data_IF_172346772643
#
_entry.id   IF_172346772643
#
_cell.length_a   1.000
_cell.length_b   1.000
_cell.length_c   1.000
_cell.angle_alpha   90.00
_cell.angle_beta   90.00
_cell.angle_gamma   90.00
#
_symmetry.space_group_name_H-M   'P 1'
#
loop_
_entity.id
_entity.type
_entity.pdbx_description
1 polymer ?
#
# COMPACT_ATOMS: atom_id res chain seq x y z
N UNK A 1 -36.97 -29.84 -16.55
CA UNK A 1 -36.77 -30.45 -15.46
C UNK A 1 -36.81 -31.67 -15.49
N UNK A 2 -35.50 -32.17 -15.43
CA UNK A 2 -35.26 -33.71 -15.10
C UNK A 2 -34.01 -34.19 -14.64
N UNK A 3 -33.31 -33.14 -14.26
CA UNK A 3 -31.70 -33.41 -13.87
C UNK A 3 -31.66 -33.07 -12.54
N UNK A 4 -32.51 -32.52 -11.79
CA UNK A 4 -32.43 -32.74 -10.34
C UNK A 4 -31.78 -34.18 -9.50
N UNK A 5 -31.05 -34.40 -9.92
CA UNK A 5 -30.98 -35.52 -8.98
C UNK A 5 -29.38 -35.85 -7.88
N UNK A 6 -28.43 -34.75 -8.11
CA UNK A 6 -27.11 -35.03 -7.69
C UNK A 6 -26.39 -33.43 -7.51
N UNK A 7 -27.58 -32.56 -7.25
CA UNK A 7 -26.40 -30.98 -6.78
C UNK A 7 -26.14 -31.54 -5.50
N UNK A 8 -24.92 -31.37 -5.24
CA UNK A 8 -24.34 -31.56 -3.46
C UNK A 8 -24.70 -30.60 -2.47
N UNK A 9 -25.07 -31.01 -1.49
CA UNK A 9 -25.46 -30.59 -0.43
C UNK A 9 -24.67 -29.31 0.21
N UNK A 10 -22.86 -29.67 -0.33
CA UNK A 10 -21.52 -28.89 0.62
C UNK A 10 -21.38 -27.55 -0.99
N UNK A 11 -20.96 -26.40 -0.82
CA UNK A 11 -20.40 -25.70 -1.94
C UNK A 11 -19.40 -26.01 -2.19
N UNK A 12 -18.52 -26.54 -1.48
CA UNK A 12 -17.35 -27.34 -2.56
C UNK A 12 -17.63 -28.96 -3.00
N UNK A 13 -18.70 -29.36 -2.80
CA UNK A 13 -18.85 -30.67 -4.00
C UNK A 13 -19.79 -29.83 -5.00
N UNK A 14 -20.35 -28.90 -4.80
CA UNK A 14 -21.08 -28.40 -6.22
C UNK A 14 -19.89 -27.33 -6.64
N UNK A 15 -18.90 -26.97 -6.42
CA UNK A 15 -17.71 -26.93 -7.23
C UNK A 15 -16.86 -28.08 -8.06
N UNK A 16 -17.01 -28.64 -7.13
CA UNK A 16 -16.33 -30.17 -7.95
C UNK A 16 -17.00 -30.97 -8.84
N UNK A 17 -18.87 -30.77 -8.81
CA UNK A 17 -19.68 -31.03 -9.75
C UNK A 17 -19.46 -30.31 -10.97
N UNK A 18 -19.42 -28.97 -10.53
CA UNK A 18 -19.49 -27.75 -12.00
C UNK A 18 -18.04 -28.14 -12.67
N UNK A 19 -17.10 -28.62 -12.26
CA UNK A 19 -15.42 -28.78 -13.01
C UNK A 19 -15.61 -30.04 -13.10
N UNK A 20 -16.28 -31.25 -12.69
CA UNK A 20 -16.39 -32.42 -13.66
C UNK A 20 -17.18 -32.33 -14.69
N UNK A 21 -18.00 -31.57 -14.53
CA UNK A 21 -19.08 -31.45 -15.91
C UNK A 21 -18.62 -30.74 -16.83
N UNK A 22 -18.16 -29.61 -16.51
CA UNK A 22 -17.61 -28.27 -17.36
C UNK A 22 -15.72 -28.88 -18.03
N UNK A 23 -15.31 -29.61 -17.35
CA UNK A 23 -13.66 -30.20 -17.99
C UNK A 23 -13.55 -31.66 -17.93
N UNK A 24 -14.19 -31.72 -19.06
CA UNK A 24 -14.07 -33.39 -19.65
C UNK A 24 -12.32 -33.94 -20.06
N UNK A 25 -11.84 -35.03 -18.94
CA UNK A 25 -10.41 -35.27 -19.46
C UNK A 25 -9.62 -34.46 -19.06
N UNK A 26 -8.55 -34.48 -19.86
CA UNK A 26 -7.25 -33.22 -19.76
C UNK A 26 -7.78 -32.04 -19.95
N UNK A 27 -9.08 -31.56 -20.57
CA UNK A 27 -9.63 -29.47 -20.60
C UNK A 27 -8.67 -29.32 -19.66
N UNK A 28 -8.93 -29.35 -18.07
CA UNK A 28 -8.39 -28.76 -17.30
C UNK A 28 -6.76 -28.23 -17.36
N UNK A 29 -6.22 -29.13 -17.13
CA UNK A 29 -4.83 -28.78 -17.61
C UNK A 29 -4.64 -27.96 -18.57
N UNK A 30 -5.12 -27.63 -19.28
CA UNK A 30 -4.76 -27.13 -20.98
C UNK A 30 -5.31 -25.37 -20.37
N UNK A 31 -6.54 -25.04 -19.18
CA UNK A 31 -7.38 -24.03 -19.32
C UNK A 31 -6.22 -23.23 -17.77
N UNK A 32 -5.87 -24.17 -17.06
CA UNK A 32 -5.03 -24.01 -15.72
C UNK A 32 -4.02 -23.18 -15.78
N UNK A 33 -3.39 -22.92 -16.78
CA UNK A 33 -2.15 -21.52 -16.57
C UNK A 33 -3.01 -20.12 -17.11
N UNK A 34 -4.17 -20.59 -17.70
CA UNK A 34 -5.35 -19.05 -17.39
C UNK A 34 -6.04 -18.97 -16.22
N UNK A 35 -6.10 -19.93 -15.46
CA UNK A 35 -6.78 -19.66 -14.13
C UNK A 35 -5.57 -19.05 -13.02
N UNK A 36 -4.41 -19.85 -13.11
CA UNK A 36 -3.42 -19.88 -12.50
C UNK A 36 -3.23 -17.80 -12.84
N UNK A 37 -3.21 -17.32 -13.67
CA UNK A 37 -3.14 -16.07 -14.17
C UNK A 37 -3.82 -15.07 -13.39
N UNK A 38 -5.25 -15.45 -13.49
CA UNK A 38 -6.37 -15.08 -13.17
C UNK A 38 -6.76 -14.56 -11.51
N UNK A 39 -5.84 -15.90 -10.86
CA UNK A 39 -5.94 -16.15 -9.53
C UNK A 39 -5.16 -15.47 -8.82
N UNK A 40 -3.98 -14.77 -9.42
CA UNK A 40 -2.54 -14.23 -9.02
C UNK A 40 -3.00 -12.57 -9.57
N UNK A 41 -3.17 -12.04 -10.61
CA UNK A 41 -3.65 -10.96 -10.47
C UNK A 41 -3.90 -9.85 -9.64
N UNK A 42 -3.72 -8.50 -9.48
CA UNK A 42 -4.09 -7.91 -8.50
C UNK A 42 -5.30 -7.10 -9.07
N UNK A 43 -5.39 -6.89 -10.59
CA UNK A 43 -6.91 -6.58 -10.94
C UNK A 43 -7.06 -7.58 -12.29
N UNK A 44 -8.54 -7.19 -12.37
CA UNK A 44 -9.18 -8.03 -13.55
C UNK A 44 -8.32 -7.90 -15.19
N UNK A 45 -7.53 -8.49 -15.67
CA UNK A 45 -7.27 -8.67 -16.57
C UNK A 45 -8.09 -9.02 -18.18
N UNK A 46 -7.35 -7.32 -19.27
CA UNK A 46 -7.68 -8.09 -20.48
C UNK A 46 -7.38 -9.21 -20.84
N UNK A 47 -8.29 -9.78 -22.28
CA UNK A 47 -7.86 -10.96 -23.18
C UNK A 47 -5.96 -11.00 -23.47
N UNK A 48 -5.83 -9.77 -23.94
CA UNK A 48 -4.45 -9.68 -24.44
C UNK A 48 -3.56 -9.88 -23.19
N UNK A 49 -3.46 -8.71 -22.12
CA UNK A 49 -2.68 -9.20 -21.18
C UNK A 49 -2.76 -10.44 -20.58
N UNK A 50 -3.48 -11.63 -20.45
CA UNK A 50 -3.86 -13.26 -19.96
C UNK A 50 -3.35 -13.67 -21.61
N UNK A 51 -3.28 -13.51 -21.99
CA UNK A 51 -2.72 -13.59 -23.40
C UNK A 51 -1.04 -13.74 -23.28
N UNK A 52 -0.41 -12.79 -23.43
CA UNK A 52 0.99 -12.60 -22.68
C UNK A 52 1.70 -13.08 -21.73
N UNK A 53 0.74 -13.16 -20.39
CA UNK A 53 1.10 -14.14 -19.69
C UNK A 53 1.05 -15.30 -19.43
N UNK A 54 0.27 -15.69 -20.13
CA UNK A 54 0.21 -17.55 -20.64
C UNK A 54 1.31 -17.78 -21.49
N UNK A 55 1.73 -16.89 -22.85
CA UNK A 55 2.57 -16.90 -23.37
C UNK A 55 3.85 -17.41 -23.21
N UNK A 56 4.41 -16.30 -22.06
CA UNK A 56 5.68 -16.68 -21.15
C UNK A 56 5.71 -18.13 -21.06
N UNK A 57 4.91 -18.98 -20.66
CA UNK A 57 5.15 -20.53 -19.96
C UNK A 57 4.86 -21.09 -21.03
N UNK A 58 4.34 -20.96 -22.41
CA UNK A 58 3.93 -21.89 -23.83
C UNK A 58 4.44 -20.44 -25.23
N UNK A 59 5.41 -20.37 -25.32
CA UNK A 59 5.77 -19.12 -26.13
C UNK A 59 5.76 -19.90 -27.78
N UNK A 60 4.79 -20.98 -27.78
CA UNK A 60 4.20 -21.34 -29.27
C UNK A 60 2.87 -21.30 -29.10
N UNK A 61 2.28 -20.93 -28.01
CA UNK A 61 0.71 -20.82 -27.88
C UNK A 61 0.58 -19.53 -28.83
N UNK A 62 -0.61 -19.64 -30.23
CA UNK A 62 -1.19 -18.77 -30.90
C UNK A 62 -1.85 -18.13 -29.95
N UNK A 63 -2.67 -17.15 -30.43
CA UNK A 63 -4.13 -15.97 -29.90
C UNK A 63 -5.36 -17.27 -30.01
N UNK A 64 -5.41 -17.55 -31.25
CA UNK A 64 -6.62 -18.65 -31.87
C UNK A 64 -6.54 -19.57 -30.66
N UNK A 65 -5.50 -20.45 -30.39
CA UNK A 65 -5.44 -21.50 -29.49
C UNK A 65 -5.72 -20.97 -28.10
N UNK A 66 -5.68 -20.35 -28.00
CA UNK A 66 -5.74 -19.45 -26.64
C UNK A 66 -7.08 -18.96 -26.45
N UNK A 67 -7.68 -18.03 -27.15
CA UNK A 67 -8.77 -18.08 -27.71
C UNK A 67 -10.10 -19.51 -27.57
N UNK A 68 -9.52 -20.38 -28.24
CA UNK A 68 -10.44 -21.61 -27.87
C UNK A 68 -10.11 -22.31 -26.33
N UNK A 69 -9.09 -22.16 -25.78
CA UNK A 69 -8.90 -22.15 -23.99
C UNK A 69 -9.87 -21.26 -23.65
N UNK A 70 -10.46 -19.91 -23.75
CA UNK A 70 -10.96 -19.21 -22.99
C UNK A 70 -12.69 -19.95 -23.25
N UNK A 71 -12.69 -20.11 -24.46
CA UNK A 71 -14.12 -20.63 -24.79
C UNK A 71 -15.12 -22.12 -23.66
N UNK A 72 -13.27 -22.49 -23.93
CA UNK A 72 -13.87 -23.77 -22.73
C UNK A 72 -14.10 -22.84 -21.13
N UNK A 73 -13.27 -21.84 -20.92
CA UNK A 73 -13.84 -21.05 -19.48
C UNK A 73 -14.98 -20.02 -19.88
N UNK A 74 -15.68 -19.91 -20.62
CA UNK A 74 -16.92 -19.30 -21.01
C UNK A 74 -17.93 -19.63 -19.74
N UNK A 75 -17.99 -20.41 -19.14
CA UNK A 75 -19.17 -21.02 -18.18
C UNK A 75 -18.50 -20.26 -16.73
N UNK A 76 -17.38 -20.38 -16.29
CA UNK A 76 -16.47 -19.80 -15.22
C UNK A 76 -16.20 -18.70 -15.49
N UNK A 77 -16.10 -18.07 -16.22
CA UNK A 77 -15.58 -16.51 -16.71
C UNK A 77 -16.40 -15.46 -17.08
N UNK A 78 -17.04 -14.80 -16.63
CA UNK A 78 -17.41 -13.19 -16.90
C UNK A 78 -16.34 -12.04 -17.61
N UNK A 79 -17.55 -11.52 -18.11
CA UNK A 79 -16.95 -10.14 -19.25
C UNK A 79 -16.84 -8.71 -17.65
N UNK A 80 -15.88 -8.20 -16.66
CA UNK A 80 -15.70 -6.96 -16.46
C UNK A 80 -15.70 -6.18 -17.55
N UNK A 81 -15.38 -4.77 -16.59
CA UNK A 81 -15.32 -3.42 -17.38
C UNK A 81 -13.77 -3.82 -18.25
N UNK A 82 -13.78 -2.93 -19.43
CA UNK A 82 -12.76 -2.95 -20.27
C UNK A 82 -12.30 -4.27 -21.04
N UNK A 83 -13.58 -5.55 -21.22
CA UNK A 83 -13.45 -6.63 -21.64
C UNK A 83 -12.26 -7.30 -20.67
N UNK A 84 -12.22 -6.98 -19.84
CA UNK A 84 -11.25 -8.06 -18.48
C UNK A 84 -11.91 -9.42 -18.33
N UNK A 85 -11.32 -10.55 -17.38
CA UNK A 85 -11.55 -11.75 -17.53
C UNK A 85 -11.66 -11.80 -15.99
N UNK A 86 -13.03 -12.01 -15.85
CA UNK A 86 -12.95 -12.39 -14.07
C UNK A 86 -13.56 -13.55 -13.80
N UNK A 87 -13.44 -14.52 -12.47
CA UNK A 87 -14.38 -15.53 -12.67
C UNK A 87 -15.62 -15.25 -11.72
N UNK A 88 -16.73 -15.93 -11.94
CA UNK A 88 -18.29 -15.70 -11.74
C UNK A 88 -18.01 -15.52 -10.08
N UNK A 89 -17.88 -16.10 -9.35
CA UNK A 89 -17.77 -15.87 -7.99
C UNK A 89 -16.73 -16.40 -6.97
N UNK A 90 -16.68 -15.53 -5.82
CA UNK A 90 -15.11 -15.09 -5.08
C UNK A 90 -14.40 -16.87 -4.25
N UNK A 91 -15.74 -17.45 -3.71
CA UNK A 91 -16.07 -18.66 -3.25
C UNK A 91 -15.16 -19.21 -4.05
N UNK A 92 -15.34 -19.61 -5.21
CA UNK A 92 -14.96 -20.48 -6.02
C UNK A 92 -13.39 -20.36 -6.56
N UNK A 93 -13.08 -19.07 -6.28
CA UNK A 93 -11.93 -18.55 -6.60
C UNK A 93 -10.79 -19.25 -5.38
N UNK A 94 -10.96 -19.09 -4.19
CA UNK A 94 -10.79 -19.11 -3.05
C UNK A 94 -10.54 -21.16 -2.80
N UNK A 95 -11.53 -21.76 -3.45
CA UNK A 95 -11.77 -23.23 -3.83
C UNK A 95 -10.70 -23.53 -4.34
N UNK A 96 -10.20 -23.45 -5.90
CA UNK A 96 -9.85 -23.25 -6.90
C UNK A 96 -8.11 -23.37 -5.94
N UNK A 97 -8.05 -22.65 -4.89
CA UNK A 97 -6.23 -22.34 -4.15
C UNK A 97 -6.26 -23.29 -2.83
N UNK A 98 -7.43 -23.43 -2.83
CA UNK A 98 -7.80 -24.69 -1.39
C UNK A 98 -6.73 -25.94 -1.37
N UNK A 99 -5.55 -26.29 -0.73
CA UNK A 99 -5.02 -27.74 -0.90
C UNK A 99 -6.11 -28.74 -0.43
N UNK A 100 -6.79 -28.13 1.08
CA UNK A 100 -7.40 -29.25 2.01
C UNK A 100 -8.72 -29.48 1.40
N UNK A 101 -9.75 -29.07 -0.05
CA UNK A 101 -10.97 -28.63 0.10
C UNK A 101 -11.53 -28.91 -1.80
N UNK A 102 -10.10 -28.47 -2.57
CA UNK A 102 -10.08 -28.39 -3.88
C UNK A 102 -9.56 -29.91 -4.29
N UNK A 103 -10.02 -30.88 -5.16
CA UNK A 103 -9.73 -32.07 -5.83
C UNK A 103 -7.83 -31.50 -6.48
N UNK A 104 -7.12 -32.06 -5.99
CA UNK A 104 -5.74 -32.05 -7.22
C UNK A 104 -6.03 -32.13 -8.04
N UNK A 105 -6.56 -32.47 -8.86
CA UNK A 105 -7.18 -32.20 -10.39
C UNK A 105 -7.21 -30.92 -10.75
N UNK A 106 -7.33 -30.15 -10.10
CA UNK A 106 -8.65 -28.82 -10.34
C UNK A 106 -7.85 -27.61 -9.37
N UNK A 107 -6.86 -28.12 -8.53
CA UNK A 107 -6.17 -26.99 -7.77
C UNK A 107 -5.58 -26.53 -8.48
N UNK A 108 -5.32 -24.85 -8.56
CA UNK A 108 -4.77 -24.32 -9.84
C UNK A 108 -4.02 -23.35 -8.69
N UNK A 109 -2.53 -22.80 -9.38
CA UNK A 109 -1.62 -22.52 -8.46
C UNK A 109 -0.67 -21.12 -8.64
N UNK A 110 -1.41 -20.32 -7.46
CA UNK A 110 -1.12 -18.73 -7.54
C UNK A 110 0.71 -18.74 -8.06
N UNK A 111 1.15 -19.21 -7.04
CA UNK A 111 2.46 -19.03 -7.62
C UNK A 111 2.99 -18.98 -8.78
N UNK A 112 2.60 -19.74 -10.02
CA UNK A 112 2.42 -20.14 -10.99
C UNK A 112 2.51 -18.88 -12.20
N UNK A 113 0.91 -18.45 -11.32
CA UNK A 113 0.47 -17.06 -11.94
C UNK A 113 1.03 -16.14 -11.91
N UNK A 114 1.52 -15.83 -10.42
CA UNK A 114 2.49 -15.01 -10.37
C UNK A 114 4.09 -14.79 -11.19
N UNK A 115 4.55 -15.89 -11.98
CA UNK A 115 5.58 -16.14 -12.76
C UNK A 115 5.11 -15.69 -13.88
N UNK A 116 4.26 -16.01 -14.38
CA UNK A 116 3.47 -15.65 -15.69
C UNK A 116 3.74 -14.24 -16.39
N UNK A 117 2.88 -13.62 -15.23
CA UNK A 117 2.84 -12.16 -14.79
C UNK A 117 3.99 -11.35 -14.57
N UNK A 118 4.78 -11.82 -13.79
CA UNK A 118 6.14 -11.29 -13.64
C UNK A 118 7.24 -11.66 -15.23
N UNK A 119 7.12 -12.27 -16.21
CA UNK A 119 7.41 -12.87 -16.69
C UNK A 119 7.00 -11.65 -18.39
N UNK A 120 5.53 -11.63 -18.20
CA UNK A 120 4.86 -10.82 -19.32
C UNK A 120 5.42 -9.42 -18.98
N UNK A 121 5.52 -8.48 -17.42
CA UNK A 121 6.32 -7.64 -17.61
C UNK A 121 7.57 -7.70 -17.80
N UNK A 122 8.03 -8.53 -17.79
CA UNK A 122 9.59 -8.65 -17.92
C UNK A 122 10.14 -8.49 -19.46
N UNK A 123 9.17 -8.54 -19.95
CA UNK A 123 9.46 -8.53 -21.77
C UNK A 123 8.26 -7.28 -22.08
N UNK A 124 8.11 -6.36 -21.43
CA UNK A 124 7.67 -4.50 -22.11
C UNK A 124 7.95 -3.95 -20.40
N UNK A 125 9.17 -4.46 -19.80
CA UNK A 125 10.13 -3.59 -18.94
C UNK A 125 9.95 -2.08 -18.90
N UNK A 126 9.85 -1.59 -20.10
CA UNK A 126 10.81 -0.11 -20.73
C UNK A 126 9.27 0.36 -20.28
N UNK A 127 8.38 0.18 -20.50
CA UNK A 127 7.00 0.59 -20.87
C UNK A 127 6.11 0.60 -19.99
N UNK A 128 6.38 0.04 -18.71
CA UNK A 128 5.62 0.12 -17.70
C UNK A 128 5.13 1.26 -17.02
N UNK A 129 3.65 1.31 -16.62
CA UNK A 129 3.33 2.57 -16.03
C UNK A 129 4.04 2.26 -14.42
N UNK A 130 3.85 3.48 -13.46
CA UNK A 130 4.39 3.49 -12.35
C UNK A 130 3.57 2.78 -11.31
N UNK A 131 2.33 2.16 -11.66
CA UNK A 131 1.35 1.29 -10.86
C UNK A 131 1.76 0.11 -11.37
N UNK A 132 1.66 -0.31 -12.52
CA UNK A 132 2.36 -1.82 -13.08
C UNK A 132 3.78 -2.25 -12.70
N UNK A 133 4.93 -0.61 -12.14
CA UNK A 133 6.05 -1.33 -11.86
C UNK A 133 5.66 -1.79 -10.35
N UNK A 134 4.93 -1.15 -9.78
CA UNK A 134 4.11 -1.99 -8.08
C UNK A 134 3.81 -3.54 -8.18
N UNK A 135 2.66 -3.34 -9.20
CA UNK A 135 2.56 -5.05 -9.69
C UNK A 135 2.99 -5.73 -10.06
N UNK A 136 4.66 -5.49 -10.82
CA UNK A 136 5.60 -6.18 -11.66
C UNK A 136 6.63 -6.30 -9.92
N UNK A 137 6.89 -6.01 -9.12
CA UNK A 137 7.51 -6.20 -7.93
C UNK A 137 6.79 -7.17 -6.82
N UNK A 138 5.22 -6.99 -6.97
CA UNK A 138 4.33 -8.00 -6.13
C UNK A 138 4.87 -9.37 -6.88
N UNK A 139 4.26 -9.41 -8.06
CA UNK A 139 4.46 -10.72 -9.16
C UNK A 139 5.46 -11.58 -8.54
N UNK A 140 6.81 -10.69 -8.60
CA UNK A 140 8.66 -11.51 -8.60
C UNK A 140 8.52 -11.54 -7.04
N UNK A 141 7.88 -11.20 -6.07
CA UNK A 141 7.87 -11.62 -4.86
C UNK A 141 7.21 -12.64 -4.70
N UNK A 142 5.93 -13.30 -5.53
CA UNK A 142 4.88 -13.88 -4.99
C UNK A 142 5.41 -15.08 -6.02
N UNK A 143 6.06 -15.37 -6.86
CA UNK A 143 6.59 -16.03 -8.20
C UNK A 143 7.09 -17.22 -7.23
N UNK A 144 7.71 -17.33 -6.08
CA UNK A 144 8.54 -18.32 -5.39
C UNK A 144 9.72 -18.63 -5.92
N UNK A 145 10.32 -18.05 -7.22
CA UNK A 145 11.71 -17.68 -7.85
C UNK A 145 12.17 -17.84 -6.39
N UNK A 146 13.39 -18.83 -6.28
CA UNK A 146 14.54 -18.97 -5.62
C UNK A 146 15.46 -17.69 -5.53
N UNK A 147 15.11 -16.66 -5.17
CA UNK A 147 15.75 -15.51 -5.81
C UNK A 147 15.58 -14.69 -4.26
N UNK A 148 16.82 -13.77 -3.95
CA UNK A 148 16.81 -12.89 -2.49
C UNK A 148 16.27 -11.21 -3.37
N UNK A 149 15.84 -10.46 -2.28
CA UNK A 149 14.72 -9.19 -2.87
C UNK A 149 16.29 -9.01 -3.63
N UNK A 150 17.57 -8.80 -3.42
CA UNK A 150 18.50 -8.11 -3.96
C UNK A 150 18.49 -8.80 -5.51
N UNK A 151 18.70 -10.00 -6.21
CA UNK A 151 18.50 -10.23 -6.89
C UNK A 151 17.28 -9.98 -7.82
N UNK A 152 16.14 -9.99 -7.20
CA UNK A 152 14.81 -9.49 -7.90
C UNK A 152 15.12 -8.31 -7.99
N UNK A 153 15.69 -7.66 -7.31
CA UNK A 153 16.11 -5.77 -7.79
C UNK A 153 16.64 -5.90 -8.65
N UNK A 154 18.16 -6.40 -9.09
CA UNK A 154 19.01 -6.92 -10.02
C UNK A 154 18.39 -7.11 -11.31
N UNK A 155 17.00 -8.10 -11.44
CA UNK A 155 16.57 -8.40 -12.52
C UNK A 155 15.67 -6.95 -13.16
N UNK A 156 15.10 -6.55 -12.16
CA UNK A 156 14.40 -4.77 -12.43
C UNK A 156 15.23 -4.05 -13.36
N UNK A 157 16.62 -3.79 -12.74
CA UNK A 157 17.57 -3.12 -13.33
C UNK A 157 17.69 -3.22 -14.38
N UNK A 158 18.18 -5.17 -14.73
CA UNK A 158 18.64 -5.37 -16.09
C UNK A 158 17.82 -5.63 -17.26
N UNK A 159 16.27 -5.58 -16.37
CA UNK A 159 15.49 -5.64 -17.50
C UNK A 159 15.08 -4.33 -18.27
N UNK A 160 15.67 -3.13 -17.61
CA UNK A 160 14.96 -1.61 -17.83
C UNK A 160 14.35 -1.06 -17.39
N UNK A 161 13.62 -1.76 -16.00
CA UNK A 161 11.99 -1.53 -15.46
C UNK A 161 12.83 0.28 -14.98
N UNK A 162 11.91 0.98 -15.07
CA UNK A 162 11.51 2.46 -14.58
C UNK A 162 10.95 2.71 -13.34
N UNK A 163 12.12 2.20 -12.34
CA UNK A 163 11.98 2.30 -11.07
C UNK A 163 11.37 3.28 -10.22
N UNK A 164 12.07 4.55 -10.93
CA UNK A 164 11.98 5.70 -9.74
C UNK A 164 11.03 6.72 -9.84
N UNK A 165 10.00 6.27 -10.49
CA UNK A 165 8.37 7.50 -10.11
C UNK A 165 7.49 5.82 -9.76
N UNK A 166 8.03 5.03 -9.51
CA UNK A 166 7.27 3.91 -8.93
C UNK A 166 6.57 4.55 -7.89
N UNK A 167 7.58 5.26 -6.95
CA UNK A 167 7.07 5.57 -5.56
C UNK A 167 5.96 6.90 -5.56
N UNK A 168 5.71 7.59 -6.58
CA UNK A 168 5.33 8.91 -6.71
C UNK A 168 4.05 8.97 -6.96
N UNK A 169 3.53 7.73 -6.67
CA UNK A 169 1.63 8.03 -6.87
C UNK A 169 0.83 6.97 -6.00
N UNK A 170 1.51 6.34 -5.13
CA UNK A 170 1.22 5.49 -4.23
C UNK A 170 2.08 4.88 -3.16
N UNK A 171 2.62 4.23 -2.02
CA UNK A 171 3.21 3.62 -1.59
C UNK A 171 2.60 2.04 -1.75
N UNK A 172 3.37 0.97 -2.10
CA UNK A 172 2.71 -0.51 -1.77
C UNK A 172 1.97 -1.25 -0.84
N UNK A 173 1.65 -1.23 -0.60
CA UNK A 173 0.99 -1.59 1.01
C UNK A 173 1.68 -3.26 1.59
N UNK A 174 2.30 -3.87 0.50
CA UNK A 174 2.89 -4.81 1.10
C UNK A 174 4.75 -4.10 1.40
N UNK A 175 5.30 -4.48 2.38
CA UNK A 175 6.29 -4.33 2.97
C UNK A 175 7.51 -4.90 1.91
N UNK A 176 7.03 -6.02 1.66
CA UNK A 176 8.36 -6.84 0.75
C UNK A 176 8.75 -5.97 -0.64
N UNK A 177 7.42 -5.34 -1.49
CA UNK A 177 7.51 -4.69 -2.39
C UNK A 177 8.14 -3.48 -2.41
N UNK A 178 7.51 -3.13 -1.08
CA UNK A 178 8.48 -1.29 -1.17
C UNK A 178 9.78 -1.49 -1.00
N UNK A 179 10.48 -2.34 0.05
CA UNK A 179 11.81 -3.35 -0.24
C UNK A 179 12.62 -3.36 -1.69
N UNK A 180 11.91 -4.44 -2.33
CA UNK A 180 12.08 -4.64 -3.52
C UNK A 180 12.63 -3.26 -4.34
N UNK A 181 11.69 -2.61 -4.12
CA UNK A 181 11.54 -1.15 -5.43
C UNK A 181 12.65 -0.22 -5.11
N UNK A 182 12.79 -0.24 -3.70
CA UNK A 182 13.80 0.53 -3.10
C UNK A 182 14.99 0.56 -3.47
N UNK A 183 15.63 -1.56 -3.48
CA UNK A 183 16.72 -1.71 -3.29
C UNK A 183 17.09 -1.77 -5.34
N UNK A 184 15.67 -1.65 -5.73
CA UNK A 184 15.71 -1.51 -7.52
C UNK A 184 16.47 -0.19 -7.90
N UNK A 185 16.09 0.57 -6.76
CA UNK A 185 16.77 2.31 -7.00
C UNK A 185 15.63 3.17 -7.27
N UNK A 186 14.33 2.45 -6.71
CA UNK A 186 13.46 3.49 -6.60
C UNK A 186 13.33 4.42 -5.30
N UNK A 187 13.14 5.99 -5.50
CA UNK A 187 13.00 6.89 -4.39
C UNK A 187 12.10 7.58 -3.93
N UNK A 188 12.24 8.65 -3.30
CA UNK A 188 10.49 9.21 -2.95
C UNK A 188 11.10 10.95 -3.15
N UNK A 189 11.58 11.22 -4.59
CA UNK A 189 12.13 12.56 -5.34
C UNK A 189 11.06 13.42 -4.51
N UNK A 190 11.77 14.62 -4.03
CA UNK A 190 11.47 15.74 -3.06
C UNK A 190 10.82 16.85 -3.58
N UNK A 191 10.78 16.95 -5.38
CA UNK A 191 10.44 18.15 -6.26
C UNK A 191 9.01 18.49 -6.68
N UNK A 192 7.83 16.89 -6.08
CA UNK A 192 6.89 16.82 -6.47
C UNK A 192 5.76 17.36 -5.24
N UNK A 193 5.30 18.08 -4.80
CA UNK A 193 4.06 18.53 -4.24
C UNK A 193 3.01 16.79 -3.79
N UNK A 194 3.07 16.28 -5.15
CA UNK A 194 1.95 15.01 -4.89
C UNK A 194 3.26 13.57 -4.21
N UNK A 195 4.25 13.69 -4.25
CA UNK A 195 4.99 12.69 -3.37
C UNK A 195 5.21 12.61 -1.95
N UNK A 196 4.92 14.00 -1.52
CA UNK A 196 5.46 13.99 0.19
C UNK A 196 3.51 13.95 0.67
N UNK A 197 2.20 14.07 -0.04
CA UNK A 197 1.15 13.56 -0.09
C UNK A 197 0.93 11.55 0.22
N UNK A 198 2.28 11.30 -0.28
CA UNK A 198 2.09 10.04 -0.27
C UNK A 198 3.42 9.21 0.85
N UNK A 199 4.00 10.04 0.99
CA UNK A 199 4.98 9.69 2.40
C UNK A 199 4.13 10.03 3.71
N UNK A 200 2.62 11.21 3.28
CA UNK A 200 2.53 11.14 4.59
C UNK A 200 1.09 9.71 5.07
N UNK A 201 0.50 9.27 3.47
CA UNK A 201 0.02 8.01 3.65
C UNK A 201 1.14 7.04 3.98
N UNK A 202 2.36 7.01 3.85
CA UNK A 202 3.05 5.92 4.92
C UNK A 202 2.77 6.00 6.36
N UNK A 203 2.05 7.04 6.87
CA UNK A 203 2.37 7.14 8.45
C UNK A 203 1.41 5.75 9.34
N UNK A 204 0.87 5.39 7.92
CA UNK A 204 -0.28 3.84 8.60
C UNK A 204 0.99 2.71 9.00
N UNK A 205 1.59 2.96 8.95
CA UNK A 205 2.77 1.82 8.68
C UNK A 205 4.34 2.52 9.14
N UNK A 206 4.91 1.96 10.34
CA UNK A 206 5.93 2.37 11.19
C UNK A 206 6.93 1.81 10.15
N UNK A 207 7.15 0.44 9.46
CA UNK A 207 7.99 -0.33 8.77
C UNK A 207 8.08 0.45 7.41
N UNK A 208 7.39 1.23 6.83
CA UNK A 208 7.53 1.93 5.04
C UNK A 208 7.86 3.16 5.52
N UNK A 209 7.84 3.81 6.58
CA UNK A 209 8.59 4.96 7.00
C UNK A 209 9.92 4.80 7.27
N UNK A 210 10.50 3.61 8.08
CA UNK A 210 11.57 3.10 8.59
C UNK A 210 12.28 3.12 7.43
N UNK A 211 11.80 1.45 6.37
CA UNK A 211 12.25 1.57 4.97
C UNK A 211 12.87 2.71 4.39
N UNK A 212 11.78 3.84 4.32
CA UNK A 212 11.94 5.05 3.52
C UNK A 212 13.38 5.66 3.69
N UNK A 213 13.28 6.21 5.42
CA UNK A 213 14.18 6.68 6.08
C UNK A 213 15.77 6.25 5.65
N UNK A 214 15.84 4.86 6.26
CA UNK A 214 17.01 3.91 5.72
C UNK A 214 17.29 4.34 4.66
N UNK A 215 16.62 4.22 3.55
CA UNK A 215 16.94 4.74 1.77
C UNK A 215 17.06 6.29 1.28
N UNK A 216 17.31 7.11 2.11
CA UNK A 216 17.76 8.39 1.74
C UNK A 216 16.62 9.00 2.01
N UNK A 217 15.20 8.86 2.26
CA UNK A 217 14.48 9.76 2.37
C UNK A 217 14.73 10.91 3.27
N UNK A 218 13.84 11.88 2.66
CA UNK A 218 14.71 12.99 3.67
C UNK A 218 12.84 13.28 4.79
N UNK A 219 13.56 12.95 6.49
CA UNK A 219 13.29 12.96 7.79
C UNK A 219 12.15 14.48 7.72
N UNK A 220 12.85 15.61 6.94
CA UNK A 220 12.02 17.15 7.04
C UNK A 220 11.18 17.45 6.04
N UNK A 221 10.81 16.73 4.86
CA UNK A 221 10.05 16.50 3.62
C UNK A 221 8.75 17.24 4.41
N UNK A 222 7.85 18.57 3.57
CA UNK A 222 7.07 18.91 3.62
C UNK A 222 5.48 18.76 2.55
N UNK A 223 4.45 18.51 3.07
CA UNK A 223 3.61 18.42 2.12
C UNK A 223 3.47 19.84 1.41
N UNK A 224 2.00 20.22 0.77
CA UNK A 224 1.78 21.65 0.36
C UNK A 224 1.13 22.30 0.59
N UNK A 225 0.82 21.70 2.23
CA UNK A 225 0.21 22.61 3.08
C UNK A 225 1.17 22.26 4.61
N UNK A 226 2.92 22.80 3.93
CA UNK A 226 4.03 22.50 4.71
C UNK A 226 4.57 21.71 5.87
N UNK A 227 3.37 20.77 5.96
CA UNK A 227 3.32 19.78 7.05
C UNK A 227 4.59 18.59 6.72
N UNK A 228 5.36 18.71 7.71
CA UNK A 228 6.33 17.60 7.90
C UNK A 228 5.41 15.73 8.40
N UNK A 229 6.72 14.92 8.03
CA UNK A 229 6.13 13.52 8.56
C UNK A 229 5.45 13.56 9.93
N UNK A 230 6.77 14.42 10.79
CA UNK A 230 6.04 14.81 12.37
C UNK A 230 5.18 15.32 12.74
N UNK A 231 4.99 16.29 11.90
CA UNK A 231 3.73 17.70 12.15
C UNK A 231 2.16 16.23 12.41
N UNK A 232 2.05 15.38 10.71
CA UNK A 232 1.01 14.60 11.00
C UNK A 232 0.67 13.30 11.97
N UNK A 233 2.38 12.63 12.46
CA UNK A 233 2.83 11.68 13.30
C UNK A 233 1.52 12.76 14.62
N UNK A 234 2.41 13.70 14.46
CA UNK A 234 1.90 14.23 16.08
C UNK A 234 0.27 15.07 15.94
N UNK A 235 -0.24 15.33 15.08
CA UNK A 235 -1.80 15.39 14.64
C UNK A 235 -2.19 14.08 15.24
N UNK A 236 -1.79 12.84 14.69
CA UNK A 236 -2.78 12.25 14.62
C UNK A 236 -1.86 11.01 15.89
N UNK A 237 -2.08 12.13 17.07
CA UNK A 237 -1.34 11.07 17.97
C UNK A 237 -0.29 9.51 18.13
N UNK A 238 0.52 9.79 16.83
CA UNK A 238 0.83 8.57 17.25
C UNK A 238 2.60 8.47 17.06
N UNK A 239 2.53 7.93 19.05
CA UNK A 239 3.83 7.77 19.15
C UNK A 239 5.06 7.40 18.54
N UNK A 240 4.76 6.07 18.58
CA UNK A 240 5.69 5.17 17.98
C UNK A 240 6.14 5.80 16.50
N UNK A 241 5.82 6.24 15.87
CA UNK A 241 6.18 7.10 14.40
C UNK A 241 6.87 8.58 14.62
N UNK A 242 6.27 9.23 15.94
CA UNK A 242 7.00 10.55 16.54
C UNK A 242 8.48 10.14 17.20
N UNK A 243 8.48 9.24 17.96
CA UNK A 243 9.86 8.45 18.42
C UNK A 243 10.44 7.82 17.49
N UNK A 244 10.16 7.45 16.11
CA UNK A 244 11.48 7.10 15.20
C UNK A 244 11.30 8.22 14.06
N UNK A 245 10.73 9.10 14.07
CA UNK A 245 11.42 10.28 13.49
C UNK A 245 12.19 11.04 13.98
N UNK A 246 12.08 11.62 15.77
CA UNK A 246 12.91 12.04 16.18
C UNK A 246 14.12 11.62 16.61
N UNK A 247 14.11 10.16 16.45
CA UNK A 247 15.46 9.37 16.72
C UNK A 247 16.04 9.83 15.10
N UNK A 248 15.99 9.91 14.13
CA UNK A 248 16.16 10.36 13.00
C UNK A 248 16.56 11.68 12.54
N UNK A 249 16.57 12.61 13.57
CA UNK A 249 16.88 14.19 13.72
C UNK A 249 15.51 14.63 13.25
N UNK A 250 14.29 14.42 13.17
CA UNK A 250 13.54 15.47 12.73
C UNK A 250 13.75 16.76 13.62
N UNK A 251 13.47 18.16 12.64
CA UNK A 251 13.24 19.20 13.20
C UNK A 251 11.88 19.39 13.74
N UNK A 252 11.97 19.51 15.26
CA UNK A 252 10.71 19.71 15.65
C UNK A 252 10.08 21.49 15.93
N UNK A 253 10.75 22.08 15.14
CA UNK A 253 10.27 24.04 14.61
C UNK A 253 9.75 24.11 13.39
N UNK A 254 10.08 23.19 12.89
CA UNK A 254 9.24 23.56 11.12
C UNK A 254 7.78 23.55 11.59
N UNK A 255 7.40 24.87 10.78
CA UNK A 255 5.97 25.10 10.95
C UNK A 255 5.12 24.64 9.81
N UNK A 256 4.08 24.47 10.06
CA UNK A 256 2.83 24.09 8.90
C UNK A 256 2.48 25.93 7.84
N UNK A 257 1.41 25.65 6.99
CA UNK A 257 0.68 27.10 6.51
C UNK A 257 0.56 27.56 7.26
N UNK A 258 -0.12 27.68 8.45
CA UNK A 258 -0.39 28.36 9.59
C UNK A 258 0.81 28.73 10.91
N UNK A 259 1.61 28.32 10.65
CA UNK A 259 2.38 29.01 11.51
C UNK A 259 2.74 27.24 12.83
N UNK A 260 2.01 26.11 12.79
CA UNK A 260 2.38 25.36 13.89
C UNK A 260 3.24 24.16 13.36
N UNK A 261 3.62 23.69 14.82
CA UNK A 261 4.88 23.28 14.51
C UNK A 261 3.97 21.64 15.52
N UNK A 262 4.74 20.56 15.47
CA UNK A 262 4.06 19.69 15.78
C UNK A 262 3.92 19.44 17.37
N UNK A 263 4.47 20.36 18.23
CA UNK A 263 3.48 20.35 19.27
C UNK A 263 2.84 20.96 19.66
N UNK A 264 2.67 21.98 18.88
CA UNK A 264 1.06 23.03 18.78
C UNK A 264 0.02 21.87 18.42
N UNK A 265 0.45 20.95 17.31
CA UNK A 265 -0.94 20.12 16.52
C UNK A 265 -0.96 18.82 17.39
N UNK A 266 0.07 18.08 18.13
CA UNK A 266 -0.35 16.91 19.13
C UNK A 266 -1.45 18.14 20.08
N UNK A 267 -0.81 19.27 20.49
CA UNK A 267 -1.66 20.39 22.09
C UNK A 267 -2.79 19.63 21.70
N UNK A 268 -3.36 20.95 20.50
CA UNK A 268 -4.67 20.97 20.16
C UNK A 268 -5.39 19.60 19.74
N UNK A 269 -4.72 18.17 19.85
CA UNK A 269 -5.24 17.06 19.40
C UNK A 269 -5.62 16.12 21.00
N UNK A 270 -4.88 16.67 21.95
CA UNK A 270 -4.96 16.23 23.27
C UNK A 270 -3.78 15.26 23.82
N UNK A 271 -2.78 15.37 22.54
CA UNK A 271 -2.11 14.00 22.44
C UNK A 271 -0.76 13.94 24.10
N UNK A 272 -1.66 13.70 24.82
CA UNK A 272 -0.45 14.17 25.81
C UNK A 272 0.86 12.89 25.86
N UNK A 273 1.19 11.96 25.27
CA UNK A 273 2.05 11.28 25.26
C UNK A 273 3.22 11.71 24.32
N UNK A 274 2.34 11.89 23.26
CA UNK A 274 3.22 13.16 22.16
C UNK A 274 3.59 14.02 22.74
N UNK A 275 2.90 14.76 22.78
CA UNK A 275 3.57 16.38 23.70
C UNK A 275 4.13 16.19 24.95
N UNK A 276 4.27 14.92 25.53
CA UNK A 276 5.20 14.59 26.74
C UNK A 276 6.95 13.77 25.73
N UNK A 277 6.72 13.47 24.98
CA UNK A 277 7.87 12.93 23.45
C UNK A 277 8.48 14.45 23.29
N UNK A 278 7.51 15.30 22.85
CA UNK A 278 8.29 16.63 21.76
C UNK A 278 8.87 17.33 23.02
N UNK A 279 8.47 17.77 23.96
CA UNK A 279 8.72 18.54 25.21
C UNK A 279 10.39 18.00 25.89
N UNK A 280 10.11 16.96 25.87
CA UNK A 280 11.30 15.98 26.34
C UNK A 280 12.48 15.67 25.40
N UNK A 281 12.18 16.11 23.96
CA UNK A 281 13.29 16.63 22.79
C UNK A 281 14.04 17.81 22.65
N UNK A 282 13.15 18.80 23.20
CA UNK A 282 13.49 19.62 23.56
C UNK A 282 12.71 20.88 22.42
N UNK A 283 11.59 20.48 21.84
CA UNK A 283 10.47 21.70 21.34
C UNK A 283 10.18 22.85 22.00
N UNK A 284 10.05 24.04 21.22
CA UNK A 284 10.02 25.43 21.93
C UNK A 284 8.33 25.31 22.40
N UNK A 285 8.38 25.20 24.01
CA UNK A 285 6.91 24.99 24.12
C UNK A 285 6.46 26.62 24.15
N UNK A 286 6.99 27.51 23.71
CA UNK A 286 6.45 28.55 23.89
C UNK A 286 6.14 29.29 22.16
N UNK A 287 6.31 28.69 21.32
CA UNK A 287 6.85 28.40 20.03
C UNK A 287 4.82 29.35 19.48
N UNK A 288 4.74 30.06 18.61
CA UNK A 288 3.36 30.92 18.54
C UNK A 288 3.06 30.90 17.11
N UNK A 289 2.10 30.52 16.59
CA UNK A 289 1.41 30.49 15.15
C UNK A 289 1.35 31.48 14.83
N UNK A 290 0.59 31.95 13.34
CA UNK A 290 0.56 33.07 12.59
C UNK A 290 -0.69 33.59 13.52
N UNK A 291 -1.73 32.76 13.98
CA UNK A 291 -2.80 33.88 14.69
C UNK A 291 -2.25 34.13 16.14
N UNK A 292 -1.03 33.55 16.74
CA UNK A 292 -0.16 34.15 18.00
C UNK A 292 -0.94 32.70 19.16
N UNK A 293 -1.21 31.54 18.53
CA UNK A 293 -1.76 30.57 19.50
C UNK A 293 -0.62 29.84 19.62
N UNK A 294 -0.18 29.97 21.11
CA UNK A 294 0.80 28.83 21.77
C UNK A 294 -0.35 27.48 21.97
N UNK A 295 0.85 25.90 22.37
CA UNK A 295 0.70 24.76 22.53
C UNK A 295 -0.26 24.49 23.55
N UNK A 296 0.25 25.65 24.44
CA UNK A 296 -0.63 25.60 25.92
C UNK A 296 -2.55 26.42 25.65
N UNK A 297 -2.54 27.44 24.67
CA UNK A 297 -3.64 27.84 24.40
C UNK A 297 -4.50 26.66 23.73
N UNK A 298 -3.65 26.57 22.89
CA UNK A 298 -4.45 25.20 22.10
C UNK A 298 -4.82 23.85 22.72
N UNK A 299 -4.30 23.31 23.83
CA UNK A 299 -5.02 22.91 24.50
C UNK A 299 -6.01 22.92 25.25
N UNK A 300 -6.16 24.37 25.60
CA UNK A 300 -7.18 24.74 26.64
C UNK A 300 -8.11 24.96 25.66
N UNK A 301 -8.08 25.49 25.29
CA UNK A 301 -9.84 25.36 23.88
C UNK A 301 -9.85 24.40 23.60
N UNK A 302 -8.80 23.30 23.48
CA UNK A 302 -10.00 22.01 22.96
C UNK A 302 -10.08 21.08 24.15
N UNK A 303 -9.80 21.65 25.30
CA UNK A 303 -10.23 21.52 27.05
C UNK A 303 -9.15 19.77 27.10
N UNK A 304 -8.27 20.08 26.79
CA UNK A 304 -7.28 18.85 26.84
C UNK A 304 -6.33 19.03 28.31
N UNK A 305 -7.07 19.21 29.50
CA UNK A 305 -6.54 19.43 30.96
C UNK A 305 -4.92 18.68 31.05
N UNK A 306 -5.07 17.66 30.98
CA UNK A 306 -3.93 16.52 30.97
C UNK A 306 -2.45 16.73 30.20
N UNK A 307 -3.15 17.69 28.83
CA UNK A 307 -1.94 18.41 27.89
C UNK A 307 -1.16 19.72 28.78
N UNK A 308 -2.70 20.75 29.09
CA UNK A 308 -2.08 21.57 30.04
C UNK A 308 -1.63 21.36 30.85
N UNK A 309 -1.52 20.54 31.64
CA UNK A 309 -0.65 20.14 33.01
C UNK A 309 0.36 20.17 32.50
N UNK A 310 0.70 18.83 31.70
CA UNK A 310 1.90 18.87 31.26
C UNK A 310 3.29 20.05 30.57
N UNK A 311 2.30 21.03 29.92
CA UNK A 311 2.74 22.22 29.44
C UNK A 311 3.25 23.01 30.50
N UNK A 312 2.22 23.39 31.40
CA UNK A 312 2.53 24.17 32.48
C UNK A 312 3.58 23.67 33.42
N UNK A 313 3.85 22.39 33.66
CA UNK A 313 5.24 22.05 34.45
C UNK A 313 6.33 21.91 33.39
N UNK A 314 6.23 21.91 32.44
CA UNK A 314 7.14 22.03 31.40
C UNK A 314 7.70 23.66 31.26
N UNK A 315 7.21 24.80 31.95
CA UNK A 315 7.67 26.12 31.97
C UNK A 315 6.50 26.86 30.96
N UNK A 316 5.56 26.38 30.09
CA UNK A 316 4.79 27.38 29.26
C UNK A 316 4.47 28.71 30.08
N UNK A 317 4.62 29.64 29.26
CA UNK A 317 4.22 30.73 29.82
C UNK A 317 2.55 31.08 29.64
N UNK A 318 1.46 31.66 30.66
CA UNK A 318 0.29 31.77 30.61
C UNK A 318 -0.15 32.59 30.21
N UNK A 319 0.34 34.36 30.11
CA UNK A 319 0.33 35.40 29.59
C UNK A 319 0.81 35.21 28.20
N UNK A 320 1.04 34.70 27.56
CA UNK A 320 0.90 34.80 26.00
C UNK A 320 -0.57 34.97 25.51
N UNK A 321 -0.30 35.98 24.91
CA UNK A 321 -1.39 36.38 24.32
C UNK A 321 -1.84 36.70 22.65
N UNK A 322 -2.73 36.45 21.62
CA UNK A 322 -2.73 36.16 20.56
C UNK A 322 -2.78 38.21 20.17
N UNK A 323 -3.46 38.17 18.88
CA UNK A 323 -3.38 39.44 18.17
C UNK A 323 -4.90 39.71 18.70
N UNK A 324 -5.70 39.27 18.90
CA UNK A 324 -6.61 39.74 20.04
C UNK A 324 -6.68 40.05 21.61
N UNK A 325 -4.96 39.93 21.75
CA UNK A 325 -4.99 39.83 23.42
C UNK A 325 -5.43 38.72 24.04
N UNK A 326 -6.19 38.13 23.56
CA UNK A 326 -6.67 36.55 24.61
C UNK A 326 -5.68 35.82 25.18
N UNK A 327 -5.84 35.52 25.98
CA UNK A 327 -4.38 34.63 26.65
C UNK A 327 -5.77 33.08 26.78
N UNK A 328 -4.57 32.26 27.16
CA UNK A 328 -5.36 30.50 27.75
C UNK A 328 -6.48 30.66 28.20
N UNK A 329 -6.84 31.32 29.54
CA UNK A 329 -7.40 31.27 30.81
C UNK A 329 -8.71 31.89 29.70
N UNK A 330 -8.68 32.82 28.53
CA UNK A 330 -10.15 33.02 27.96
C UNK A 330 -9.87 32.44 27.26
N UNK A 331 -9.26 31.05 26.01
CA UNK A 331 -9.66 30.21 25.48
C UNK A 331 -10.43 29.30 25.95
N UNK A 332 -10.30 28.56 27.10
CA UNK A 332 -10.48 27.52 27.77
C UNK A 332 -11.91 27.48 27.77
N UNK A 333 -12.27 25.72 26.96
CA UNK A 333 -13.88 25.66 27.15
C UNK A 333 -14.43 24.76 28.22
#
# INVERSE_FOLDING_TARGET
>A
LREIRDIPGTLNGLYLWLCQRLFVRKQFAKVQPILNVILAACRPLTTTELFHAVWTKNMSLTMEDFQRKLDVLSKVLVDGLGNTKILFHYSFEEWLLDVKHCTQKYLCNAAEGHRMLAMSYTCRAKELTPVEVQEFGLHLIHSTLQLTNSELALWMIWNGTCVKDSLCTVIPKEQEVLQLLVKAGAHVDSEDDRTCCIVIQALEREDSIRTLLDNGASVNQCDSNGRTLLANAAYSGNLDVVNLLVSRGSDLEIEDASGQTALTLAARQGHVKVVNCLIGCGADINHCDHDGWTALRSAAWGGHTEVVSALLYAGAKVDCADADSRTALRAAS
#
